data_IF_530097214962
#
_entry.id   IF_530097214962
#
_cell.length_a   1.000
_cell.length_b   1.000
_cell.length_c   1.000
_cell.angle_alpha   90.00
_cell.angle_beta   90.00
_cell.angle_gamma   90.00
#
_symmetry.space_group_name_H-M   'P 1'
#
loop_
_entity.id
_entity.type
_entity.pdbx_description
1 polymer ?
#
# COMPACT_ATOMS: atom_id res chain seq x y z
N UNK A 1 42.45 -29.61 -38.18
CA UNK A 1 42.24 -28.54 -37.76
C UNK A 1 40.51 -27.83 -38.32
N UNK A 2 40.56 -28.06 -39.45
CA UNK A 2 39.65 -26.93 -40.36
C UNK A 2 38.35 -27.17 -40.28
N UNK A 3 37.93 -28.76 -40.02
CA UNK A 3 37.13 -29.18 -39.98
C UNK A 3 36.36 -29.06 -38.17
N UNK A 4 36.57 -29.12 -37.19
CA UNK A 4 36.47 -28.43 -35.83
C UNK A 4 36.13 -26.99 -35.46
N UNK A 5 36.82 -26.40 -36.23
CA UNK A 5 36.47 -24.76 -36.74
C UNK A 5 35.02 -24.93 -37.28
N UNK A 6 34.60 -25.26 -38.73
CA UNK A 6 33.61 -24.94 -39.02
C UNK A 6 32.58 -26.00 -37.78
N UNK A 7 32.27 -26.84 -37.25
CA UNK A 7 31.44 -27.13 -36.04
C UNK A 7 31.08 -26.32 -35.46
N UNK A 8 32.19 -25.97 -34.69
CA UNK A 8 32.29 -24.77 -33.63
C UNK A 8 31.68 -23.43 -34.41
N UNK A 9 31.60 -23.31 -35.62
CA UNK A 9 30.43 -21.73 -36.40
C UNK A 9 29.44 -22.22 -36.05
N UNK A 10 28.96 -23.32 -37.37
CA UNK A 10 27.73 -24.20 -37.12
C UNK A 10 26.87 -24.24 -35.84
N UNK A 11 27.74 -24.85 -34.95
CA UNK A 11 27.09 -24.70 -33.57
C UNK A 11 26.63 -23.15 -32.74
N UNK A 12 27.50 -21.90 -32.83
CA UNK A 12 27.66 -21.06 -32.51
C UNK A 12 26.50 -19.93 -33.37
N UNK A 13 26.30 -20.36 -34.43
CA UNK A 13 25.25 -19.97 -35.66
C UNK A 13 23.68 -20.46 -35.34
N UNK A 14 23.74 -21.53 -34.98
CA UNK A 14 22.49 -22.69 -34.17
C UNK A 14 21.97 -21.77 -32.67
N UNK A 15 22.94 -21.81 -31.99
CA UNK A 15 22.32 -20.53 -31.04
C UNK A 15 22.33 -19.72 -30.75
N UNK A 16 22.92 -18.95 -31.75
CA UNK A 16 22.50 -17.27 -31.65
C UNK A 16 21.17 -17.08 -32.31
N UNK A 17 20.21 -18.07 -33.12
CA UNK A 17 19.75 -18.76 -33.77
C UNK A 17 18.62 -18.57 -33.17
N UNK A 18 18.64 -19.84 -32.51
CA UNK A 18 17.49 -19.66 -30.96
C UNK A 18 17.51 -18.77 -30.18
N UNK A 19 18.29 -18.08 -29.66
CA UNK A 19 18.09 -16.71 -29.02
C UNK A 19 17.62 -15.85 -29.50
N UNK A 20 17.59 -15.19 -31.03
CA UNK A 20 16.93 -14.01 -31.33
C UNK A 20 15.23 -14.59 -31.51
N UNK A 21 15.21 -15.59 -32.19
CA UNK A 21 13.62 -16.49 -32.15
C UNK A 21 13.48 -16.33 -30.46
N UNK A 22 13.94 -16.47 -29.26
CA UNK A 22 13.82 -16.47 -28.09
C UNK A 22 13.36 -14.45 -27.81
N UNK A 23 14.26 -14.00 -28.17
CA UNK A 23 14.01 -12.52 -27.91
C UNK A 23 12.63 -11.92 -28.56
N UNK A 24 12.50 -12.41 -30.22
CA UNK A 24 11.32 -12.23 -30.70
C UNK A 24 10.05 -12.67 -30.22
N UNK A 25 9.98 -13.49 -29.96
CA UNK A 25 8.55 -14.38 -28.70
C UNK A 25 8.83 -13.33 -27.52
N UNK A 26 9.97 -13.16 -26.64
CA UNK A 26 9.75 -12.27 -25.73
C UNK A 26 9.04 -10.59 -25.82
N UNK A 27 9.28 -10.49 -27.08
CA UNK A 27 9.73 -8.99 -27.84
C UNK A 27 7.81 -9.03 -27.78
N UNK A 28 6.94 -10.12 -28.47
CA UNK A 28 5.67 -10.01 -28.81
C UNK A 28 4.71 -10.23 -27.05
N UNK A 29 5.55 -11.51 -26.51
CA UNK A 29 4.49 -11.02 -25.18
C UNK A 29 4.47 -9.84 -24.48
N UNK A 30 5.45 -9.16 -24.35
CA UNK A 30 5.75 -7.80 -24.08
C UNK A 30 4.86 -7.13 -24.56
N UNK A 31 4.79 -7.14 -25.68
CA UNK A 31 3.76 -6.26 -26.58
C UNK A 31 2.44 -6.55 -26.49
N UNK A 32 2.14 -7.73 -25.83
CA UNK A 32 0.65 -8.01 -25.67
C UNK A 32 0.43 -7.44 -24.30
N UNK A 33 0.98 -7.65 -23.33
CA UNK A 33 1.02 -7.09 -21.95
C UNK A 33 1.20 -5.80 -22.07
N UNK A 34 1.56 -5.06 -22.64
CA UNK A 34 1.43 -3.48 -22.81
C UNK A 34 0.02 -3.21 -23.51
N UNK A 35 -0.23 -4.18 -24.44
CA UNK A 35 -1.45 -3.85 -25.22
C UNK A 35 -2.88 -4.13 -24.10
N UNK A 36 -2.44 -5.46 -23.38
CA UNK A 36 -3.80 -5.57 -22.33
C UNK A 36 -3.49 -4.51 -21.40
N UNK A 37 -2.39 -4.17 -20.69
CA UNK A 37 -2.48 -3.00 -19.81
C UNK A 37 -2.77 -1.64 -20.03
N UNK A 38 -2.85 -1.22 -21.66
CA UNK A 38 -3.56 -0.04 -22.34
C UNK A 38 -4.74 -0.08 -22.07
N UNK A 39 -5.61 -1.39 -22.88
CA UNK A 39 -6.67 -1.31 -22.68
C UNK A 39 -7.69 -1.92 -21.12
N UNK A 40 -7.20 -1.63 -20.18
CA UNK A 40 -7.70 -1.57 -18.93
C UNK A 40 -8.09 -0.53 -18.64
N UNK A 41 -9.73 -0.65 -17.94
CA UNK A 41 -10.57 0.90 -17.85
C UNK A 41 -10.44 1.38 -16.71
N UNK A 42 -10.09 3.10 -17.10
CA UNK A 42 -9.34 4.24 -16.26
C UNK A 42 -9.87 3.70 -14.94
N UNK A 43 -10.75 3.60 -14.07
CA UNK A 43 -10.90 2.83 -12.76
C UNK A 43 -9.74 2.00 -12.41
N UNK A 44 -9.58 0.92 -13.42
CA UNK A 44 -8.39 -0.61 -13.06
C UNK A 44 -7.09 0.08 -13.44
N UNK A 45 -6.26 1.17 -13.37
CA UNK A 45 -5.20 1.06 -14.16
C UNK A 45 -4.59 1.99 -12.59
N UNK A 46 -3.48 1.15 -12.30
CA UNK A 46 -2.39 1.47 -11.18
C UNK A 46 -2.14 2.54 -11.49
N UNK A 47 -2.20 3.63 -10.35
CA UNK A 47 -1.31 5.11 -10.43
C UNK A 47 0.38 4.50 -10.51
N UNK A 48 1.24 5.08 -11.51
CA UNK A 48 2.03 5.03 -11.00
C UNK A 48 2.42 5.35 -9.87
N UNK A 49 3.75 4.73 -9.07
CA UNK A 49 3.90 4.39 -7.71
C UNK A 49 4.69 6.05 -7.51
N UNK A 50 5.18 6.52 -8.55
CA UNK A 50 5.56 8.47 -8.14
C UNK A 50 4.52 8.90 -8.44
N UNK A 51 3.61 8.23 -8.18
CA UNK A 51 2.16 9.97 -8.12
C UNK A 51 1.49 9.85 -7.10
N UNK A 52 1.97 8.44 -6.26
CA UNK A 52 1.33 8.54 -4.80
C UNK A 52 1.87 9.27 -4.17
N UNK A 53 0.31 10.08 -3.18
CA UNK A 53 1.38 10.75 -2.20
C UNK A 53 1.66 10.05 -1.05
N UNK A 54 2.76 10.66 -0.62
CA UNK A 54 3.67 10.42 0.90
C UNK A 54 1.96 10.05 1.70
N UNK A 55 2.33 8.91 2.19
CA UNK A 55 1.42 8.57 3.26
C UNK A 55 1.70 9.26 4.52
N UNK A 56 1.20 10.41 5.32
CA UNK A 56 1.84 10.32 6.80
C UNK A 56 1.55 9.36 7.57
N UNK A 57 3.14 9.38 8.76
CA UNK A 57 2.86 8.57 9.62
C UNK A 57 2.35 8.82 10.54
N UNK A 58 1.65 7.87 11.41
CA UNK A 58 0.55 8.05 12.62
C UNK A 58 1.36 7.63 14.25
N UNK A 59 1.70 8.64 15.11
CA UNK A 59 2.33 8.42 16.55
C UNK A 59 1.27 8.04 17.66
N UNK A 60 0.35 8.04 17.72
CA UNK A 60 -0.60 7.47 18.30
C UNK A 60 -0.99 8.19 18.86
N UNK A 61 -1.21 9.41 19.05
CA UNK A 61 -2.58 10.63 19.74
C UNK A 61 -3.53 9.82 19.42
N UNK A 62 -4.04 10.23 20.76
CA UNK A 62 -5.56 10.14 21.25
C UNK A 62 -6.16 11.09 20.71
N UNK A 63 -5.96 11.57 19.69
CA UNK A 63 -6.83 12.16 18.51
C UNK A 63 -7.79 11.59 17.66
N UNK A 64 -8.99 11.60 17.17
CA UNK A 64 -10.18 10.53 16.52
C UNK A 64 -9.62 11.63 14.65
N UNK A 65 -9.20 12.75 15.12
CA UNK A 65 -9.17 13.70 13.44
C UNK A 65 -8.28 13.15 12.97
N UNK A 66 -6.99 13.30 13.51
CA UNK A 66 -5.85 12.28 12.92
C UNK A 66 -5.46 10.87 12.74
N UNK A 67 -6.13 10.60 13.35
CA UNK A 67 -6.57 8.63 13.69
C UNK A 67 -7.25 8.37 12.14
N UNK A 68 -8.68 9.43 12.24
CA UNK A 68 -9.56 9.53 10.53
C UNK A 68 -8.62 9.49 9.64
N UNK A 69 -7.73 11.15 9.55
CA UNK A 69 -6.90 11.24 8.83
C UNK A 69 -6.03 9.81 8.11
N UNK A 70 -5.33 9.18 9.05
CA UNK A 70 -4.60 8.02 9.07
C UNK A 70 -4.88 6.87 8.26
N UNK A 71 -6.37 6.66 8.43
CA UNK A 71 -7.64 5.04 7.73
C UNK A 71 -7.50 5.96 6.20
N UNK A 72 -8.16 7.38 6.12
CA UNK A 72 -8.35 7.77 5.01
C UNK A 72 -7.00 8.09 3.79
N UNK A 73 -5.81 8.32 4.61
CA UNK A 73 -4.66 8.11 3.40
C UNK A 73 -4.54 6.65 3.29
N UNK A 74 -4.58 5.79 4.25
CA UNK A 74 -4.46 4.43 4.06
C UNK A 74 -5.08 3.98 3.14
N UNK A 75 -6.62 3.98 3.44
CA UNK A 75 -7.83 3.66 1.75
C UNK A 75 -7.24 4.25 0.64
N UNK A 76 -6.93 5.58 0.65
CA UNK A 76 -6.50 6.37 -0.67
C UNK A 76 -5.11 6.03 -1.52
N UNK A 77 -4.11 5.18 -0.44
CA UNK A 77 -2.40 4.79 -0.86
C UNK A 77 -3.27 3.46 -1.55
N UNK A 78 -3.52 2.53 -0.47
CA UNK A 78 -4.51 0.86 -1.09
C UNK A 78 -4.90 1.24 -2.51
N UNK A 79 -5.96 1.95 -2.59
CA UNK A 79 -6.93 2.42 -4.05
C UNK A 79 -5.84 2.66 -4.77
N UNK A 80 -4.85 3.65 -5.12
CA UNK A 80 -3.83 4.21 -5.91
C UNK A 80 -2.95 2.83 -6.27
N UNK A 81 -2.53 1.81 -5.13
CA UNK A 81 -1.66 1.14 -5.45
C UNK A 81 -2.51 -0.10 -5.74
N UNK A 82 -3.41 -0.06 -6.31
CA UNK A 82 -4.18 -1.37 -6.50
C UNK A 82 -4.44 -2.73 -5.22
N UNK A 83 -3.92 -2.19 -4.15
CA UNK A 83 -4.18 -3.14 -2.87
C UNK A 83 -5.64 -3.37 -2.91
N UNK A 84 -6.09 -4.75 -2.76
CA UNK A 84 -7.49 -5.26 -2.60
C UNK A 84 -7.44 -6.19 -1.26
N UNK A 85 -6.66 -7.10 -1.12
CA UNK A 85 -6.02 -7.81 -0.40
C UNK A 85 -5.82 -7.63 1.10
N UNK A 86 -6.88 -7.91 2.35
CA UNK A 86 -6.54 -7.51 3.23
C UNK A 86 -5.39 -8.20 4.13
N UNK A 87 -4.64 -9.09 4.00
CA UNK A 87 -3.61 -9.74 4.68
C UNK A 87 -2.35 -8.68 4.10
N UNK A 88 -2.45 -8.47 2.69
CA UNK A 88 -1.47 -7.20 2.17
C UNK A 88 -1.63 -5.77 3.03
N UNK A 89 -2.89 -5.31 3.13
CA UNK A 89 -3.17 -4.70 3.87
C UNK A 89 -2.62 -4.55 5.40
N UNK A 90 -2.98 -5.18 6.12
CA UNK A 90 -2.55 -5.54 7.45
C UNK A 90 -1.12 -5.99 7.70
N UNK A 91 -0.13 -6.34 6.85
CA UNK A 91 1.63 -6.23 6.23
C UNK A 91 1.64 -4.49 5.90
N UNK A 92 1.00 -3.89 5.59
CA UNK A 92 1.27 -2.23 4.72
C UNK A 92 0.91 -1.37 5.77
N UNK A 93 0.43 -1.64 6.64
CA UNK A 93 -0.45 -0.43 7.28
C UNK A 93 0.30 -0.06 8.56
N UNK A 94 1.10 -1.54 9.17
CA UNK A 94 1.97 -1.47 10.42
C UNK A 94 3.47 -0.08 10.33
N UNK A 95 3.33 -0.54 8.80
CA UNK A 95 4.95 0.20 8.40
C UNK A 95 4.81 2.20 8.24
N UNK A 96 3.58 2.34 8.51
CA UNK A 96 3.09 3.71 8.92
C UNK A 96 3.05 4.13 10.31
N UNK A 97 3.09 3.31 11.18
CA UNK A 97 2.75 3.18 12.50
C UNK A 97 4.65 3.90 13.42
N UNK A 98 4.08 4.67 14.29
CA UNK A 98 5.35 5.52 14.49
C UNK A 98 5.21 5.92 16.10
N UNK A 99 6.19 5.40 17.16
CA UNK A 99 6.10 5.93 18.62
C UNK A 99 5.37 4.83 19.22
N UNK A 100 4.00 5.43 19.98
CA UNK A 100 3.93 5.05 20.87
C UNK A 100 2.74 3.74 19.89
N UNK A 101 2.53 4.37 18.85
CA UNK A 101 1.76 3.72 18.08
C UNK A 101 1.87 1.99 17.43
N UNK A 102 3.72 2.48 17.30
CA UNK A 102 4.71 1.08 16.52
C UNK A 102 4.64 0.22 17.73
N UNK A 103 5.11 0.69 19.05
CA UNK A 103 5.09 -0.30 20.21
C UNK A 103 3.99 -0.91 20.61
N UNK A 104 2.59 0.09 20.43
CA UNK A 104 1.04 -1.23 20.81
C UNK A 104 1.20 -2.28 19.31
N UNK A 105 1.37 -1.64 18.60
CA UNK A 105 1.35 -2.73 17.68
C UNK A 105 2.20 -4.18 17.22
N UNK A 106 3.47 -4.31 17.54
CA UNK A 106 4.12 -4.89 18.29
C UNK A 106 3.57 -5.63 19.76
N UNK A 107 3.20 -5.32 20.52
CA UNK A 107 2.41 -5.84 21.81
C UNK A 107 1.52 -7.29 20.91
N UNK A 108 0.63 -6.34 20.32
CA UNK A 108 -1.04 -6.80 19.32
C UNK A 108 -0.21 -8.18 18.31
N UNK A 109 0.47 -7.51 17.89
CA UNK A 109 1.49 -8.65 16.59
C UNK A 109 1.55 -10.14 17.79
N UNK A 110 2.64 -9.90 18.46
CA UNK A 110 3.02 -10.76 19.55
C UNK A 110 1.32 -11.71 20.37
N UNK A 111 0.60 -10.73 20.17
CA UNK A 111 -1.05 -11.64 21.05
C UNK A 111 -1.63 -12.11 19.78
N UNK A 112 -1.05 -12.07 18.44
CA UNK A 112 -1.69 -12.62 17.23
C UNK A 112 -0.75 -14.16 17.24
N UNK A 113 0.42 -13.74 16.97
CA UNK A 113 1.25 -15.02 16.75
C UNK A 113 0.95 -15.91 17.68
N UNK A 114 0.60 -15.70 19.51
CA UNK A 114 0.33 -16.35 20.39
C UNK A 114 -1.55 -17.44 20.04
N UNK A 115 -2.03 -16.59 19.51
CA UNK A 115 -3.10 -16.87 18.74
C UNK A 115 -4.14 -16.54 19.61
N UNK A 116 -3.86 -15.47 20.28
CA UNK A 116 -5.08 -14.75 21.95
C UNK A 116 -5.64 -13.60 21.00
N UNK A 117 -5.64 -13.17 19.63
CA UNK A 117 -6.19 -12.22 18.90
C UNK A 117 -6.65 -12.94 17.40
N UNK A 118 -7.12 -12.65 16.86
CA UNK A 118 -7.65 -12.54 15.36
C UNK A 118 -7.75 -11.43 15.06
N UNK A 119 -7.05 -11.04 13.91
CA UNK A 119 -7.01 -10.19 13.53
C UNK A 119 -6.92 -10.31 11.98
N UNK A 120 -7.86 -10.87 11.38
CA UNK A 120 -7.94 -11.18 9.56
C UNK A 120 -8.14 -10.32 8.57
N UNK A 121 -8.90 -9.93 9.35
CA UNK A 121 -9.82 -8.44 7.77
C UNK A 121 -9.19 -7.25 8.33
N UNK A 122 -8.82 -6.36 7.13
CA UNK A 122 -8.64 -4.69 7.29
C UNK A 122 -9.36 -4.08 8.33
N UNK A 123 -10.83 -4.27 8.65
CA UNK A 123 -11.63 -3.67 9.69
C UNK A 123 -11.36 -4.33 11.14
N UNK A 124 -10.49 -5.10 11.14
CA UNK A 124 -10.10 -5.90 12.94
C UNK A 124 -9.09 -4.95 12.98
N UNK A 125 -8.18 -4.46 12.05
CA UNK A 125 -7.16 -3.92 12.57
C UNK A 125 -7.93 -2.30 12.87
N UNK A 126 -8.47 -1.63 12.14
CA UNK A 126 -9.37 -0.37 12.10
C UNK A 126 -9.95 -0.14 13.47
N UNK A 127 -10.97 -1.69 14.23
CA UNK A 127 -11.27 -1.20 15.07
C UNK A 127 -10.28 -1.53 16.42
N UNK A 128 -9.10 -2.23 16.09
CA UNK A 128 -8.05 -2.43 17.44
C UNK A 128 -7.37 -1.08 17.36
N UNK A 129 -7.15 -0.47 16.37
CA UNK A 129 -6.40 0.76 16.98
C UNK A 129 -7.44 2.16 16.90
N UNK A 130 -8.56 1.95 16.73
CA UNK A 130 -9.54 2.85 17.26
C UNK A 130 -9.66 2.55 18.79
N UNK A 131 -10.02 1.25 19.47
CA UNK A 131 -10.07 1.21 21.13
C UNK A 131 -8.71 1.69 21.55
N UNK A 132 -7.75 1.40 20.76
CA UNK A 132 -6.60 2.06 21.22
C UNK A 132 -6.45 3.73 21.90
N UNK A 133 -6.82 4.05 20.43
CA UNK A 133 -6.05 5.47 20.14
C UNK A 133 -7.56 6.68 20.43
N UNK A 134 -8.89 6.29 19.95
CA UNK A 134 -9.63 6.54 19.77
C UNK A 134 -10.02 7.60 21.14
N UNK A 135 -10.58 8.37 21.50
CA UNK A 135 -10.64 8.94 22.86
C UNK A 135 -11.92 9.19 23.30
N UNK A 136 -12.11 8.48 24.64
CA UNK A 136 -13.52 8.18 25.24
C UNK A 136 -14.43 9.39 25.10
N UNK A 137 -14.14 10.55 24.95
CA UNK A 137 -14.59 11.83 25.62
C UNK A 137 -14.69 12.66 24.63
N UNK A 138 -14.54 12.12 22.89
CA UNK A 138 -15.51 12.64 22.09
C UNK A 138 -16.46 14.40 21.83
N UNK A 139 -17.40 13.83 22.09
CA UNK A 139 -18.44 14.95 22.71
C UNK A 139 -18.00 15.87 23.53
N UNK A 140 -17.19 15.69 24.43
CA UNK A 140 -16.99 16.93 25.41
C UNK A 140 -15.20 17.82 24.52
N UNK A 141 -14.91 17.12 23.80
CA UNK A 141 -13.89 17.88 22.99
C UNK A 141 -14.76 18.27 22.07
N UNK A 142 -15.44 17.86 21.05
CA UNK A 142 -16.44 18.93 20.42
C UNK A 142 -17.16 19.81 20.57
N UNK A 143 -17.57 20.03 21.85
CA UNK A 143 -18.55 20.88 22.88
C UNK A 143 -17.27 22.01 23.01
N UNK A 144 -16.44 21.39 23.91
CA UNK A 144 -14.65 22.95 23.92
C UNK A 144 -14.08 23.28 23.30
N UNK A 145 -14.20 22.57 21.64
CA UNK A 145 -13.93 23.22 20.26
C UNK A 145 -14.92 24.53 20.12
N UNK A 146 -16.27 24.34 20.16
CA UNK A 146 -17.25 24.94 19.72
C UNK A 146 -17.03 25.90 20.65
N UNK A 147 -16.91 25.70 21.95
CA UNK A 147 -16.92 26.68 22.83
C UNK A 147 -15.76 27.89 22.44
N UNK A 148 -14.74 27.12 22.23
CA UNK A 148 -13.36 27.95 21.62
C UNK A 148 -13.42 29.22 20.14
N UNK A 149 -14.24 28.59 19.49
CA UNK A 149 -14.80 29.16 18.37
C UNK A 149 -15.65 30.63 18.46
N UNK A 150 -15.19 31.77 18.76
CA UNK A 150 -15.17 32.86 18.63
C UNK A 150 -15.73 33.50 17.67
N UNK A 151 -16.76 33.75 17.22
CA UNK A 151 -16.91 34.63 15.69
C UNK A 151 -16.05 36.14 16.01
N UNK A 152 -15.21 35.92 14.77
CA UNK A 152 -14.72 37.56 14.15
C UNK A 152 -15.23 37.47 13.17
N UNK A 153 -16.24 38.47 13.17
CA UNK A 153 -16.94 38.73 12.28
C UNK A 153 -17.84 40.04 12.91
N UNK A 154 -17.16 41.31 12.00
CA UNK A 154 -17.80 42.45 12.84
C UNK A 154 -18.86 42.64 11.33
N UNK A 155 -20.04 42.19 12.10
CA UNK A 155 -21.04 42.67 11.23
C UNK A 155 -20.94 44.05 10.49
N UNK A 156 -20.97 43.77 9.34
CA UNK A 156 -20.77 45.62 8.87
C UNK A 156 -21.93 45.93 7.70
#
# INVERSE_FOLDING_TARGET
>A
MNNSIEVMKEHVQAELGGMKEEIAELKSEVTLMKRSMASRPASMQSIPRSKVPRLKNFGGSRNAMELENFFCGLEKYFKASGIQEDEVKLRTAPLYLVDIAMIWWRRREADVEKGTCVMAIWDDFKREIKKQFYPDNMEFEAHSMLRRLTHRGGVQ
#
